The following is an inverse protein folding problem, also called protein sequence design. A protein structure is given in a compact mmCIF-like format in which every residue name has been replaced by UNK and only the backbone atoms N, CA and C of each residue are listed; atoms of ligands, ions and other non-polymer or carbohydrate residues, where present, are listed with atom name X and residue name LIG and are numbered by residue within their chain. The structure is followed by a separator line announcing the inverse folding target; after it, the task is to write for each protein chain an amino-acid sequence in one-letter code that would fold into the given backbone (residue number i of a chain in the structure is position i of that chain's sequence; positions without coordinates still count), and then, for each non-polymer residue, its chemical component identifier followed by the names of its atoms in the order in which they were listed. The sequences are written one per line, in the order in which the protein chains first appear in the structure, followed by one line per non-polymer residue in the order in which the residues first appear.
data_IF_633337712281
#
_entry.id   IF_633337712281
#
_cell.length_a   1.000
_cell.length_b   1.000
_cell.length_c   1.000
_cell.angle_alpha   90.00
_cell.angle_beta   90.00
_cell.angle_gamma   90.00
#
_symmetry.space_group_name_H-M   'P 1'
#
loop_
_entity.id
_entity.type
_entity.pdbx_description
1 polymer ?
#
# COMPACT_ATOMS: atom_id res chain seq x y z
N UNK A 1 -11.63 -10.64 -27.70
CA UNK A 1 -11.10 -11.34 -26.27
C UNK A 1 -9.53 -10.80 -25.95
N UNK A 2 -9.78 -10.00 -24.80
CA UNK A 2 -8.24 -9.49 -24.75
C UNK A 2 -7.60 -10.88 -23.53
N UNK A 3 -6.62 -11.37 -23.91
CA UNK A 3 -5.83 -12.51 -24.15
C UNK A 3 -4.77 -12.00 -22.36
N UNK A 4 -5.91 -11.22 -21.80
CA UNK A 4 -4.68 -11.63 -20.83
C UNK A 4 -4.32 -12.82 -19.63
N UNK A 5 -3.05 -13.04 -20.07
CA UNK A 5 -2.80 -14.18 -18.58
C UNK A 5 -3.63 -14.24 -17.42
N UNK A 6 -3.19 -15.24 -16.89
CA UNK A 6 -3.87 -14.99 -15.18
C UNK A 6 -2.95 -14.43 -14.67
N UNK A 7 -1.99 -14.48 -14.42
CA UNK A 7 -0.91 -13.66 -13.73
C UNK A 7 -1.08 -12.24 -13.47
N UNK A 8 -1.12 -11.95 -14.90
CA UNK A 8 -1.45 -9.96 -15.15
C UNK A 8 -2.91 -9.63 -14.02
N UNK A 9 -3.92 -10.69 -14.72
CA UNK A 9 -5.27 -10.29 -13.80
C UNK A 9 -5.38 -10.18 -12.58
N UNK A 10 -4.38 -11.25 -11.94
CA UNK A 10 -4.08 -11.33 -10.28
C UNK A 10 -3.20 -10.46 -10.12
N UNK A 11 -2.36 -9.98 -10.65
CA UNK A 11 -1.54 -8.47 -10.12
C UNK A 11 -2.06 -7.40 -10.57
N UNK A 12 -3.45 -6.89 -11.28
CA UNK A 12 -4.16 -5.76 -11.56
C UNK A 12 -5.23 -5.98 -10.25
N UNK A 13 -5.97 -6.80 -10.31
CA UNK A 13 -7.03 -7.58 -9.21
C UNK A 13 -6.56 -6.82 -7.91
N UNK A 14 -5.19 -7.60 -7.69
CA UNK A 14 -4.84 -7.37 -6.06
C UNK A 14 -4.17 -6.04 -5.91
N UNK A 15 -3.54 -4.85 -6.88
CA UNK A 15 -2.91 -3.88 -7.03
C UNK A 15 -4.13 -3.09 -6.51
N UNK A 16 -5.44 -3.05 -7.66
CA UNK A 16 -6.35 -2.06 -7.61
C UNK A 16 -7.37 -2.65 -6.32
N UNK A 17 -7.50 -3.34 -5.53
CA UNK A 17 -7.78 -3.67 -4.45
C UNK A 17 -7.50 -3.00 -3.28
N UNK A 18 -6.16 -3.19 -3.57
CA UNK A 18 -5.13 -1.97 -2.32
C UNK A 18 -4.80 -0.68 -2.51
N UNK A 19 -5.05 -0.25 -4.08
CA UNK A 19 -5.11 0.73 -4.26
C UNK A 19 -6.80 1.93 -3.91
N UNK A 20 -7.49 0.86 -3.78
CA UNK A 20 -8.68 1.78 -3.20
C UNK A 20 -8.48 1.73 -1.73
N UNK A 21 -8.11 0.66 -0.77
CA UNK A 21 -8.50 0.70 0.23
C UNK A 21 -7.04 1.54 0.93
N UNK A 22 -6.12 1.63 0.41
CA UNK A 22 -4.90 2.78 0.65
C UNK A 22 -6.01 3.94 0.31
N UNK A 23 -6.77 4.45 -0.78
CA UNK A 23 -7.15 5.60 -0.76
C UNK A 23 -8.16 5.98 -0.24
N UNK A 24 -8.74 4.90 0.49
CA UNK A 24 -10.36 4.92 1.55
C UNK A 24 -9.46 5.56 2.52
N UNK A 25 -8.29 4.79 3.22
CA UNK A 25 -7.43 5.31 4.58
C UNK A 25 -7.16 6.53 4.27
N UNK A 26 -6.33 7.14 3.14
CA UNK A 26 -5.95 8.36 2.88
C UNK A 26 -6.84 9.50 2.87
N UNK A 27 -7.99 9.26 2.12
CA UNK A 27 -8.45 11.03 1.33
C UNK A 27 -10.19 10.73 2.27
N UNK A 28 -10.52 9.71 2.65
CA UNK A 28 -11.52 9.23 3.49
C UNK A 28 -11.49 8.87 4.86
N UNK A 29 -10.01 8.86 5.65
CA UNK A 29 -10.16 8.77 6.85
C UNK A 29 -10.44 7.41 7.28
N UNK A 30 -10.26 6.18 6.48
CA UNK A 30 -11.04 4.80 7.27
C UNK A 30 -9.72 4.29 7.48
N UNK A 31 -9.25 5.06 8.57
CA UNK A 31 -8.02 4.41 9.37
C UNK A 31 -8.65 3.09 10.22
N UNK A 32 -10.33 2.71 10.66
CA UNK A 32 -10.54 1.74 11.28
C UNK A 32 -10.38 0.34 10.31
N UNK A 33 -9.82 0.23 8.95
CA UNK A 33 -9.46 -0.12 7.79
C UNK A 33 -8.09 -0.95 8.46
N UNK A 34 -7.68 -0.28 9.14
CA UNK A 34 -5.85 -0.72 9.81
C UNK A 34 -6.17 -1.45 10.98
N UNK A 35 -6.27 -2.55 10.67
CA UNK A 35 -6.06 -3.68 12.04
C UNK A 35 -5.51 -2.95 13.16
N UNK A 36 -6.06 -2.75 14.32
CA UNK A 36 -5.55 -2.63 15.69
C UNK A 36 -5.30 -1.00 16.04
N UNK A 37 -5.31 -0.19 14.89
CA UNK A 37 -5.41 1.01 15.28
C UNK A 37 -6.88 1.30 15.80
N UNK A 38 -6.94 2.55 16.93
CA UNK A 38 -7.83 3.13 17.46
C UNK A 38 -7.86 4.47 17.64
N UNK A 39 -8.31 5.53 17.17
CA UNK A 39 -8.04 6.82 17.85
C UNK A 39 -8.40 7.09 19.01
N UNK A 40 -9.16 6.71 19.39
CA UNK A 40 -9.11 7.04 20.71
C UNK A 40 -7.67 6.50 21.82
N UNK A 41 -7.16 5.48 21.19
CA UNK A 41 -6.05 4.86 22.24
C UNK A 41 -4.59 4.76 21.42
N UNK A 42 -4.69 5.08 20.35
CA UNK A 42 -3.65 5.60 19.35
C UNK A 42 -2.59 6.73 20.05
N UNK A 43 -1.28 6.92 20.49
CA UNK A 43 -0.59 8.27 20.33
C UNK A 43 -0.38 8.97 19.05
N UNK A 44 -0.69 7.93 18.40
CA UNK A 44 -0.24 9.07 16.92
C UNK A 44 -1.68 9.72 16.18
N UNK A 45 -2.19 11.08 16.21
CA UNK A 45 -3.06 11.07 15.42
C UNK A 45 -3.32 11.08 14.14
N UNK A 46 -4.40 10.81 14.17
CA UNK A 46 -5.47 9.67 12.99
C UNK A 46 -5.08 10.35 11.47
N UNK A 47 -4.80 11.54 11.32
CA UNK A 47 -4.49 12.64 10.27
C UNK A 47 -2.81 12.12 10.02
N UNK A 48 -1.84 12.10 10.50
CA UNK A 48 -0.33 11.46 10.51
C UNK A 48 -0.81 10.00 9.91
N UNK A 49 -1.01 9.03 10.87
CA UNK A 49 -1.65 7.60 10.01
C UNK A 49 -1.92 7.70 8.97
N UNK A 50 -3.55 8.28 8.60
CA UNK A 50 -3.87 8.39 7.42
C UNK A 50 -2.66 9.04 6.19
N UNK A 51 -2.16 9.50 6.90
CA UNK A 51 -1.00 9.96 5.67
C UNK A 51 0.01 9.20 5.23
N UNK A 52 0.89 8.70 6.02
CA UNK A 52 1.89 8.18 6.50
C UNK A 52 1.16 6.45 5.69
N UNK A 53 0.09 5.58 6.65
CA UNK A 53 -0.25 4.34 6.54
C UNK A 53 -1.13 4.30 4.95
N UNK A 54 -2.27 5.39 4.42
CA UNK A 54 -3.22 5.51 3.47
C UNK A 54 -2.31 5.85 2.45
N UNK A 55 -0.99 6.09 2.24
CA UNK A 55 -0.28 6.96 0.87
C UNK A 55 0.75 5.94 1.25
N UNK A 56 1.09 5.03 1.97
CA UNK A 56 1.92 4.14 1.59
C UNK A 56 1.23 2.84 0.84
N UNK A 57 -0.19 2.14 1.14
CA UNK A 57 -0.92 1.43 0.33
C UNK A 57 -1.50 1.82 -0.73
N UNK A 58 -1.62 3.04 -1.14
CA UNK A 58 -2.26 3.95 -2.08
C UNK A 58 -0.69 3.44 -2.64
N UNK A 59 0.66 4.10 -2.90
CA UNK A 59 1.89 3.85 -3.79
C UNK A 59 1.75 1.69 -4.07
N UNK A 60 1.82 1.24 -2.75
CA UNK A 60 2.00 -0.23 -3.13
C UNK A 60 1.21 -0.71 -4.18
N UNK A 61 -0.47 0.05 -3.98
CA UNK A 61 -1.49 -0.84 -4.61
C UNK A 61 -1.44 -0.12 -6.27
N UNK A 62 -0.85 1.18 -6.56
CA UNK A 62 -0.63 1.63 -7.74
C UNK A 62 0.30 0.62 -8.38
N UNK A 63 1.59 0.49 -7.94
CA UNK A 63 2.89 -0.18 -8.56
C UNK A 63 2.61 -1.08 -8.43
N UNK A 64 1.80 -2.12 -7.82
CA UNK A 64 1.22 -3.57 -8.17
C UNK A 64 0.48 -3.63 -9.41
N UNK A 65 -0.48 -2.73 -9.37
CA UNK A 65 -1.54 -2.55 -10.51
C UNK A 65 -0.76 -2.47 -11.87
N UNK A 66 0.17 -1.22 -11.46
CA UNK A 66 1.01 -0.97 -13.06
C UNK A 66 1.80 -2.42 -13.59
N UNK A 67 2.70 -2.70 -12.65
CA UNK A 67 3.48 -4.28 -12.67
C UNK A 67 2.15 -5.50 -13.51
N UNK A 68 1.18 -5.64 -12.95
CA UNK A 68 0.06 -6.22 -13.46
C UNK A 68 -0.22 -5.93 -15.51
N UNK A 69 -0.13 -4.39 -15.52
CA UNK A 69 -0.60 -3.83 -16.69
C UNK A 69 0.25 -4.18 -17.83
N UNK A 70 2.11 -4.30 -17.11
CA UNK A 70 2.84 -4.57 -17.49
C UNK A 70 3.80 -6.17 -18.11
N UNK A 71 3.14 -7.46 -17.02
CA UNK A 71 3.12 -8.31 -16.94
C UNK A 71 1.98 -8.52 -18.33
N UNK A 72 0.75 -7.80 -18.71
CA UNK A 72 -0.07 -8.23 -19.44
C UNK A 72 0.57 -8.61 -20.64
N UNK A 73 1.92 -7.62 -21.15
CA UNK A 73 2.08 -7.32 -22.45
C UNK A 73 4.08 -7.85 -22.36
N UNK A 74 4.37 -7.77 -21.17
CA UNK A 74 6.11 -8.14 -21.08
C UNK A 74 5.43 -10.09 -19.81
N UNK A 75 6.57 -11.11 -19.71
CA UNK A 75 7.07 -11.92 -19.93
C UNK A 75 7.60 -11.35 -18.98
N UNK A 76 7.71 -11.29 -17.31
CA UNK A 76 8.12 -10.85 -16.48
C UNK A 76 9.11 -12.29 -15.93
N UNK A 77 10.84 -12.04 -15.19
CA UNK A 77 11.29 -13.43 -15.35
C UNK A 77 10.93 -14.02 -13.96
N UNK A 78 11.30 -15.29 -13.55
CA UNK A 78 10.43 -16.22 -12.56
C UNK A 78 11.03 -15.49 -11.05
N UNK A 79 11.74 -14.79 -11.10
CA UNK A 79 12.76 -14.13 -9.52
C UNK A 79 11.51 -12.60 -9.48
N UNK A 80 10.86 -12.16 -10.37
CA UNK A 80 10.80 -11.14 -10.32
C UNK A 80 9.28 -10.71 -8.81
N UNK A 81 8.87 -11.98 -9.33
CA UNK A 81 7.14 -11.96 -7.87
C UNK A 81 8.24 -11.44 -6.77
N UNK A 82 9.24 -12.03 -6.33
CA UNK A 82 10.09 -12.32 -5.10
C UNK A 82 10.71 -10.82 -5.02
N UNK A 83 10.93 -10.41 -6.09
CA UNK A 83 11.44 -8.95 -6.22
C UNK A 83 10.36 -7.67 -5.54
N UNK A 84 9.14 -7.88 -6.15
CA UNK A 84 8.36 -7.30 -5.72
C UNK A 84 7.64 -7.61 -4.42
N UNK A 85 7.44 -8.88 -3.80
CA UNK A 85 6.81 -9.64 -2.46
C UNK A 85 8.00 -8.51 -1.37
N UNK A 86 9.60 -8.42 -1.34
CA UNK A 86 10.84 -7.77 -0.99
C UNK A 86 10.09 -6.65 -0.80
N UNK A 87 9.99 -5.66 -2.02
CA UNK A 87 9.75 -4.33 -2.02
C UNK A 87 8.58 -4.04 -1.56
N UNK A 88 7.75 -4.57 -1.57
CA UNK A 88 6.45 -4.51 -0.62
C UNK A 88 6.81 -4.85 1.21
N UNK A 89 7.30 -5.89 1.34
CA UNK A 89 7.62 -5.93 2.78
C UNK A 89 8.97 -4.60 2.96
N UNK A 90 9.42 -4.29 2.23
CA UNK A 90 10.45 -2.68 2.62
C UNK A 90 9.50 -1.99 2.90
N UNK A 91 8.60 -1.27 2.31
CA UNK A 91 7.25 -0.49 2.52
C UNK A 91 6.64 -0.31 3.58
N UNK A 92 6.37 -1.61 3.55
CA UNK A 92 5.45 -1.80 4.79
C UNK A 92 6.37 -1.77 6.09
N UNK A 93 7.44 -2.30 6.56
CA UNK A 93 8.74 -2.33 7.26
C UNK A 93 9.06 -0.88 7.21
N UNK A 94 8.76 0.07 6.57
CA UNK A 94 9.22 1.52 6.38
C UNK A 94 8.18 2.03 7.01
N UNK A 95 6.35 2.59 6.68
CA UNK A 95 5.89 2.39 7.19
C UNK A 95 5.57 2.46 9.40
N UNK A 96 5.55 1.33 9.09
CA UNK A 96 6.01 1.21 10.49
C UNK A 96 6.57 1.82 11.02
N UNK A 97 8.24 2.04 10.52
CA UNK A 97 8.68 2.90 11.37
C UNK A 97 8.77 3.69 11.37
N UNK A 98 8.08 4.33 10.03
CA UNK A 98 7.91 6.30 10.48
C UNK A 98 6.64 6.44 11.54
N UNK A 99 5.70 5.72 11.53
CA UNK A 99 4.59 5.96 12.42
C UNK A 99 5.50 5.50 13.95
N UNK A 100 6.32 4.25 14.09
CA UNK A 100 7.12 4.05 15.32
C UNK A 100 7.88 5.27 15.92
N UNK A 101 8.57 5.95 14.96
CA UNK A 101 9.61 6.97 15.48
C UNK A 101 8.44 8.50 15.10
N UNK A 102 7.31 8.41 15.57
CA UNK A 102 6.65 9.97 14.84
C UNK A 102 6.87 10.40 16.50
N UNK A 103 7.09 11.56 16.05
CA UNK A 103 7.20 12.38 17.44
C UNK A 103 6.92 13.86 16.88
N UNK A 104 5.21 14.19 18.24
CA UNK A 104 4.84 15.56 17.85
C UNK A 104 5.22 16.36 17.59
N UNK A 105 5.62 17.02 16.52
CA UNK A 105 6.30 18.50 16.26
C UNK A 105 5.95 19.45 17.07
N UNK A 106 7.04 19.63 18.16
CA UNK A 106 6.52 20.48 19.15
C UNK A 106 6.81 22.16 18.22
N UNK A 107 5.12 22.56 17.89
CA UNK A 107 5.86 23.84 17.03
C UNK A 107 5.98 24.93 18.14
N UNK A 108 6.87 25.70 18.48
CA UNK A 108 6.94 26.82 19.53
C UNK A 108 6.84 28.14 18.61
#
# INVERSE_FOLDING_TARGET
MLDIGPLAVEWLAAGAIVAVLGGLVKFVGWTWLLAGYSESTSPVPDDVVRDIAGNTLLRVGIAVAAIGVLSSVTDPPSYFGLLVEAAILVAVLRMFYQLYTWTPTQTA
#
